data_IF_005831322873
#
_entry.id   IF_005831322873
#
_cell.length_a   1.000
_cell.length_b   1.000
_cell.length_c   1.000
_cell.angle_alpha   90.00
_cell.angle_beta   90.00
_cell.angle_gamma   90.00
#
_symmetry.space_group_name_H-M   'P 1'
#
loop_
_entity.id
_entity.type
_entity.pdbx_description
1 polymer ?
#
# COMPACT_ATOMS: atom_id res chain seq x y z
N UNK A 1 -6.36 7.65 -4.93
CA UNK A 1 -5.55 8.17 -5.64
C UNK A 1 -5.57 6.73 -6.83
N UNK A 2 -5.08 6.48 -8.22
CA UNK A 2 -5.32 5.82 -8.49
C UNK A 2 -3.55 5.83 -9.08
N UNK A 3 -2.91 4.40 -9.38
CA UNK A 3 -1.70 4.28 -10.29
C UNK A 3 -1.66 2.98 -11.03
N UNK A 4 -1.32 2.72 -11.75
CA UNK A 4 -1.17 2.44 -13.33
C UNK A 4 0.27 1.38 -13.30
N UNK A 5 0.05 0.01 -13.08
CA UNK A 5 0.83 -0.75 -13.24
C UNK A 5 0.47 -1.89 -14.60
N UNK A 6 2.01 -1.80 -15.37
CA UNK A 6 2.02 -2.20 -16.59
C UNK A 6 3.21 -3.49 -16.33
N UNK A 7 2.37 -4.67 -16.92
CA UNK A 7 3.35 -6.24 -16.72
C UNK A 7 3.44 -6.32 -18.54
N UNK A 8 4.62 -6.29 -18.47
CA UNK A 8 4.52 -7.05 -20.13
C UNK A 8 6.15 -7.68 -20.39
N UNK A 9 6.17 -8.68 -20.62
CA UNK A 9 7.39 -9.69 -20.81
C UNK A 9 7.47 -10.14 -19.20
N UNK A 10 6.33 -10.53 -18.21
CA UNK A 10 7.01 -10.96 -17.05
C UNK A 10 7.76 -9.48 -16.19
N UNK A 11 7.92 -8.34 -16.57
CA UNK A 11 8.42 -7.34 -16.00
C UNK A 11 7.53 -6.36 -15.63
N UNK A 12 7.23 -6.03 -14.54
CA UNK A 12 6.34 -4.96 -14.09
C UNK A 12 6.96 -3.36 -13.77
N UNK A 13 6.16 -2.52 -14.52
CA UNK A 13 6.43 -1.13 -14.49
C UNK A 13 5.23 0.08 -14.41
N UNK A 14 5.73 0.87 -13.53
CA UNK A 14 4.44 1.63 -12.88
C UNK A 14 4.85 3.06 -13.80
N UNK A 15 3.71 3.01 -14.16
CA UNK A 15 3.51 4.72 -14.94
C UNK A 15 3.74 6.21 -14.29
N UNK A 16 4.37 7.05 -14.93
CA UNK A 16 4.81 8.00 -14.10
C UNK A 16 5.36 7.70 -12.82
N UNK A 17 5.41 8.89 -11.85
CA UNK A 17 6.26 8.88 -10.79
C UNK A 17 5.14 8.97 -9.45
N UNK A 18 4.39 7.83 -8.90
CA UNK A 18 3.55 8.20 -8.04
C UNK A 18 4.46 7.76 -7.04
N UNK A 19 3.99 8.11 -5.56
CA UNK A 19 4.53 8.55 -4.33
C UNK A 19 3.42 7.77 -3.30
N UNK A 20 4.08 6.91 -2.73
CA UNK A 20 2.50 6.42 -1.51
C UNK A 20 2.91 7.50 -0.29
N UNK A 21 1.91 7.85 -0.01
CA UNK A 21 2.35 8.23 1.25
C UNK A 21 2.13 6.97 2.90
N UNK A 22 2.99 6.95 3.31
CA UNK A 22 2.73 6.08 4.43
C UNK A 22 1.53 6.07 5.41
N UNK A 23 1.02 5.37 5.77
CA UNK A 23 -0.49 5.39 7.08
C UNK A 23 -1.45 6.33 6.24
N UNK A 24 -1.60 5.99 4.77
CA UNK A 24 -2.75 6.48 4.21
C UNK A 24 -3.33 5.43 3.32
N UNK A 25 -4.64 5.20 3.02
CA UNK A 25 -5.18 4.18 2.27
C UNK A 25 -6.03 4.84 1.45
N UNK A 26 -6.61 4.10 0.74
CA UNK A 26 -7.37 4.78 -0.78
C UNK A 26 -6.76 5.04 -1.91
N UNK A 27 -5.42 4.16 -2.10
CA UNK A 27 -4.55 3.97 -3.29
C UNK A 27 -5.02 2.83 -3.54
N UNK A 28 -5.78 2.60 -5.64
CA UNK A 28 -6.27 1.78 -6.34
C UNK A 28 -5.24 1.45 -7.21
N UNK A 29 -4.62 0.39 -7.10
CA UNK A 29 -3.86 -0.58 -8.39
C UNK A 29 -4.67 -0.80 -9.37
N UNK A 30 -4.59 -0.10 -10.52
CA UNK A 30 -4.78 -0.53 -11.88
C UNK A 30 -4.06 -1.41 -12.98
N UNK A 31 -4.49 -2.82 -12.87
CA UNK A 31 -3.09 -3.58 -14.04
C UNK A 31 -3.67 -3.52 -14.85
N UNK A 32 -2.40 -3.57 -16.20
CA UNK A 32 -2.68 -3.53 -17.25
C UNK A 32 -1.45 -4.54 -18.18
N UNK A 33 -2.28 -5.58 -18.39
CA UNK A 33 -1.30 -7.07 -18.48
C UNK A 33 -1.38 -6.96 -20.02
N UNK A 34 -0.33 -7.74 -20.56
CA UNK A 34 -0.12 -8.38 -22.21
C UNK A 34 -0.84 -9.88 -22.35
N UNK A 35 -1.03 -10.25 -23.27
CA UNK A 35 -1.78 -11.28 -23.78
C UNK A 35 -1.08 -12.85 -22.94
N UNK A 36 0.43 -12.72 -22.46
CA UNK A 36 0.78 -13.59 -21.11
C UNK A 36 0.09 -13.76 -20.27
N UNK A 37 -0.20 -12.84 -19.46
CA UNK A 37 -0.99 -12.43 -18.57
C UNK A 37 -3.03 -12.64 -18.49
N UNK A 38 -3.14 -12.35 -19.66
CA UNK A 38 -4.61 -12.40 -19.83
C UNK A 38 -5.29 -13.89 -19.70
N UNK A 39 -4.05 -14.38 -20.14
CA UNK A 39 -4.45 -16.24 -20.48
C UNK A 39 -4.56 -16.86 -18.91
N UNK A 40 -4.17 -16.07 -17.86
CA UNK A 40 -3.68 -16.86 -16.45
C UNK A 40 -5.26 -16.82 -15.61
N UNK A 41 -5.36 -17.93 -15.30
CA UNK A 41 -6.79 -17.60 -14.03
C UNK A 41 -5.75 -16.81 -12.95
N UNK A 42 -6.76 -16.79 -11.94
CA UNK A 42 -6.39 -16.40 -10.32
C UNK A 42 -5.00 -15.26 -10.61
N UNK A 43 -5.05 -14.57 -11.36
CA UNK A 43 -4.03 -13.07 -11.32
C UNK A 43 -3.93 -12.12 -9.92
N UNK A 44 -3.21 -12.47 -8.90
CA UNK A 44 -2.93 -11.57 -7.46
C UNK A 44 -1.63 -10.74 -7.98
N UNK A 45 -1.84 -9.58 -7.25
CA UNK A 45 -0.93 -8.68 -7.04
C UNK A 45 -0.24 -8.38 -5.76
N UNK A 46 1.61 -8.92 -5.65
CA UNK A 46 2.13 -9.31 -4.38
C UNK A 46 2.35 -7.97 -4.07
N UNK A 47 2.30 -7.27 -2.91
CA UNK A 47 2.93 -6.10 -2.24
C UNK A 47 4.34 -6.40 -1.09
N UNK A 48 4.96 -6.49 -1.49
CA UNK A 48 6.17 -6.45 -0.74
C UNK A 48 7.02 -5.59 -0.18
N UNK A 49 7.13 -4.94 1.05
CA UNK A 49 8.04 -3.96 1.46
C UNK A 49 8.98 -4.54 2.61
N UNK A 50 9.78 -3.91 3.32
CA UNK A 50 10.65 -3.77 4.53
C UNK A 50 10.27 -2.89 5.39
N UNK A 51 9.55 -3.33 6.23
CA UNK A 51 9.36 -2.51 7.92
C UNK A 51 10.18 -2.93 9.16
N UNK A 52 11.41 -2.26 9.32
CA UNK A 52 12.57 -2.03 9.56
C UNK A 52 13.52 -3.13 9.24
N UNK A 53 13.44 -4.32 9.88
CA UNK A 53 14.33 -5.30 9.71
C UNK A 53 14.26 -6.12 8.93
N UNK A 54 12.20 -6.34 8.72
CA UNK A 54 10.99 -7.50 8.75
C UNK A 54 10.73 -7.31 6.91
N UNK A 55 10.92 -8.73 6.52
CA UNK A 55 9.84 -7.86 4.79
C UNK A 55 8.64 -8.77 5.41
N UNK A 56 7.86 -7.79 4.66
CA UNK A 56 6.22 -8.09 4.88
C UNK A 56 5.71 -7.91 3.31
N UNK A 57 5.05 -9.26 3.10
CA UNK A 57 4.47 -9.51 1.78
C UNK A 57 3.28 -9.61 2.26
N UNK A 58 2.21 -9.19 1.15
CA UNK A 58 0.76 -8.97 1.42
C UNK A 58 0.43 -9.57 -0.11
N UNK A 59 -0.66 -10.61 -0.71
CA UNK A 59 -1.12 -10.59 -1.84
C UNK A 59 -2.08 -10.17 -1.71
N UNK A 60 -3.05 -9.65 -2.66
CA UNK A 60 -4.66 -9.12 -3.30
C UNK A 60 -5.08 -9.23 -4.19
N UNK A 61 -6.15 -10.14 -4.53
CA UNK A 61 -6.57 -10.54 -5.90
C UNK A 61 -6.85 -9.27 -6.55
N UNK A 62 -6.65 -9.75 -7.83
CA UNK A 62 -7.26 -8.75 -8.88
C UNK A 62 -8.38 -8.83 -9.00
N UNK A 63 -9.18 -7.95 -9.34
CA UNK A 63 -10.93 -7.79 -9.42
C UNK A 63 -10.84 -6.56 -10.16
N UNK A 64 -11.66 -6.90 -12.04
CA UNK A 64 -11.27 -6.36 -13.10
C UNK A 64 -10.50 -5.57 -13.14
N UNK A 65 -9.48 -5.90 -13.37
CA UNK A 65 -7.73 -5.21 -13.34
C UNK A 65 -7.33 -4.01 -12.01
N UNK A 66 -7.94 -3.98 -11.08
CA UNK A 66 -8.23 -3.07 -10.28
C UNK A 66 -8.00 -4.09 -8.56
N UNK A 67 -6.96 -3.53 -7.76
CA UNK A 67 -7.16 -4.00 -6.43
C UNK A 67 -7.07 -2.60 -5.38
N UNK A 68 -7.18 -2.80 -4.12
CA UNK A 68 -6.74 -1.57 -3.53
C UNK A 68 -5.49 -1.74 -2.82
N UNK A 69 -4.87 -0.95 -2.21
CA UNK A 69 -3.66 -1.05 -1.92
C UNK A 69 -3.54 -1.07 -0.63
N UNK A 70 -2.89 -1.71 -0.02
CA UNK A 70 -3.05 -1.54 1.85
C UNK A 70 -2.31 -0.29 2.31
N UNK A 71 -2.73 -0.21 3.53
CA UNK A 71 -2.09 0.95 4.12
C UNK A 71 -0.84 0.59 4.92
N UNK A 72 0.50 1.09 3.76
CA UNK A 72 2.10 0.64 4.44
C UNK A 72 2.41 1.72 5.09
N UNK A 73 3.27 0.98 6.18
CA UNK A 73 3.97 1.80 7.04
C UNK A 73 5.54 1.61 7.96
N UNK A 74 6.43 2.51 8.03
CA UNK A 74 7.52 1.91 8.15
C UNK A 74 8.52 2.00 7.27
N UNK A 75 8.30 2.21 6.17
CA UNK A 75 9.08 1.92 4.71
C UNK A 75 9.54 3.09 4.12
N UNK A 76 10.18 2.92 3.05
CA UNK A 76 10.56 4.17 1.88
C UNK A 76 10.21 3.99 0.39
N UNK A 77 9.82 2.63 0.53
CA UNK A 77 10.06 1.76 -0.80
C UNK A 77 8.76 0.68 -0.56
N UNK A 78 7.54 0.31 -1.99
CA UNK A 78 7.24 -0.98 -2.29
C UNK A 78 7.52 -1.45 -3.32
N UNK A 79 7.60 -2.59 -3.62
CA UNK A 79 7.48 -4.03 -4.83
C UNK A 79 6.33 -4.34 -5.32
N UNK A 80 5.58 -3.73 -6.27
CA UNK A 80 4.58 -4.48 -7.19
C UNK A 80 5.18 -5.70 -7.79
N UNK A 81 4.63 -6.47 -7.72
CA UNK A 81 4.50 -8.05 -8.64
C UNK A 81 3.11 -8.33 -9.09
N UNK A 82 3.28 -9.58 -10.20
CA UNK A 82 1.89 -10.17 -10.40
C UNK A 82 2.59 -11.99 -10.00
N UNK A 83 1.98 -12.15 -9.52
CA UNK A 83 1.43 -13.69 -9.01
C UNK A 83 0.40 -14.28 -9.69
N UNK A 84 0.71 -15.40 -10.37
CA UNK A 84 -0.65 -16.43 -11.02
C UNK A 84 -0.16 -17.55 -10.43
N UNK A 85 -1.04 -18.11 -9.11
CA UNK A 85 -0.81 -19.93 -8.87
C UNK A 85 0.70 -19.83 -9.23
N UNK A 86 1.56 -20.77 -8.67
CA UNK A 86 2.53 -21.96 -8.13
C UNK A 86 3.72 -21.38 -9.23
N UNK A 87 3.01 -21.02 -10.17
CA UNK A 87 4.48 -21.04 -11.88
C UNK A 87 4.80 -19.95 -12.52
N UNK A 88 3.96 -18.33 -12.14
CA UNK A 88 4.00 -17.53 -12.87
C UNK A 88 4.26 -16.49 -12.51
N UNK A 89 5.22 -15.95 -12.00
CA UNK A 89 5.79 -14.43 -11.34
C UNK A 89 6.30 -13.13 -12.16
N UNK A 90 6.04 -11.90 -11.82
CA UNK A 90 6.75 -11.05 -12.76
C UNK A 90 7.99 -10.25 -11.81
N UNK A 91 8.66 -9.69 -12.19
CA UNK A 91 9.90 -8.93 -11.78
C UNK A 91 8.99 -7.55 -11.24
N UNK A 92 9.67 -7.25 -10.19
CA UNK A 92 8.67 -5.96 -9.46
C UNK A 92 8.81 -4.57 -10.20
N UNK A 93 7.71 -4.14 -9.96
CA UNK A 93 7.97 -2.85 -10.00
C UNK A 93 8.37 -2.01 -8.39
N UNK A 94 9.20 -0.91 -8.52
CA UNK A 94 9.33 -0.15 -7.23
C UNK A 94 8.57 1.51 -7.06
N UNK A 95 8.36 1.48 -6.23
CA UNK A 95 6.92 2.95 -5.90
C UNK A 95 7.83 3.20 -3.82
N UNK A 96 8.43 4.65 -4.70
CA UNK A 96 8.71 5.06 -3.21
C UNK A 96 7.88 5.65 -2.57
N UNK A 97 7.62 5.28 -0.81
CA UNK A 97 6.86 5.85 -0.13
C UNK A 97 7.12 7.34 0.86
N UNK A 98 6.50 7.79 0.83
CA UNK A 98 6.94 9.33 1.73
C UNK A 98 6.63 8.70 2.85
N UNK A 99 7.74 9.05 4.24
CA UNK A 99 6.89 8.57 5.88
C UNK A 99 5.99 9.10 6.20
N UNK A 100 5.34 8.92 7.05
CA UNK A 100 4.02 10.18 7.39
C UNK A 100 4.28 10.41 9.21
N UNK A 101 3.33 10.88 9.62
CA UNK A 101 4.07 11.63 11.53
C UNK A 101 3.70 10.63 12.15
N UNK A 102 2.96 9.36 11.64
CA UNK A 102 2.56 7.95 12.93
C UNK A 102 4.00 6.88 12.10
N UNK A 103 4.90 6.86 11.66
CA UNK A 103 5.91 6.23 11.74
C UNK A 103 7.21 6.42 12.04
N UNK A 104 6.86 7.78 12.68
CA UNK A 104 7.75 8.34 13.50
C UNK A 104 7.64 7.36 15.07
N UNK A 105 8.39 6.69 15.48
CA UNK A 105 8.15 6.22 16.84
C UNK A 105 8.55 7.98 17.75
N UNK A 106 7.01 8.25 18.13
CA UNK A 106 6.69 9.56 19.30
C UNK A 106 5.47 9.11 19.57
N UNK A 107 4.82 8.58 20.36
CA UNK A 107 3.72 8.70 20.88
C UNK A 107 2.77 9.94 20.76
N UNK A 108 1.97 9.26 19.91
CA UNK A 108 0.66 10.23 19.64
C UNK A 108 -0.10 9.96 21.77
N UNK A 109 0.33 10.89 22.14
CA UNK A 109 -0.04 10.92 23.37
C UNK A 109 -1.60 10.77 23.35
N UNK A 110 -2.45 9.80 23.16
CA UNK A 110 -4.46 9.25 23.25
C UNK A 110 -4.67 10.51 23.91
N UNK A 111 -5.21 11.25 23.63
CA UNK A 111 -6.13 12.19 24.60
C UNK A 111 -6.67 11.50 25.39
N UNK A 112 -6.85 12.72 27.12
CA UNK A 112 -7.51 11.37 27.45
C UNK A 112 -8.59 11.08 27.26
N UNK A 113 -9.01 9.78 27.96
CA UNK A 113 -10.47 9.00 27.30
C UNK A 113 -11.28 9.81 28.17
N UNK A 114 -11.19 11.13 28.65
CA UNK A 114 -12.29 11.60 28.98
C UNK A 114 -12.26 13.10 28.61
N UNK A 115 -12.02 13.52 27.26
CA UNK A 115 -11.81 14.65 26.69
C UNK A 115 -13.42 16.03 26.87
N UNK A 116 -14.26 15.31 26.90
CA UNK A 116 -15.37 15.63 27.10
C UNK A 116 -15.63 16.52 28.71
N UNK A 117 -15.09 15.49 29.51
CA UNK A 117 -15.32 15.58 30.89
C UNK A 117 -14.01 17.14 31.40
N UNK A 118 -13.15 17.28 30.43
CA UNK A 118 -11.89 18.53 30.75
C UNK A 118 -12.63 19.38 30.16
N UNK A 119 -13.50 19.44 29.07
CA UNK A 119 -13.87 20.51 28.34
C UNK A 119 -14.85 21.08 29.54
N UNK A 120 -15.95 20.52 29.79
CA UNK A 120 -17.13 20.73 30.54
C UNK A 120 -16.49 21.39 32.00
N UNK A 121 -15.44 20.85 32.39
CA UNK A 121 -14.79 21.68 33.57
C UNK A 121 -14.29 22.82 33.28
N UNK A 122 -13.72 23.05 32.23
CA UNK A 122 -13.18 24.30 31.92
C UNK A 122 -13.95 25.06 31.52
N UNK A 123 -15.28 24.90 30.92
CA UNK A 123 -16.65 25.64 30.69
C UNK A 123 -17.01 26.22 31.96
N UNK A 124 -17.50 25.15 33.05
CA UNK A 124 -17.80 25.43 34.11
C UNK A 124 -16.88 26.44 35.62
N UNK A 125 -15.74 26.41 34.65
CA UNK A 125 -14.45 27.23 35.39
C UNK A 125 -14.25 28.60 34.85
N UNK A 126 -14.64 29.32 33.77
CA UNK A 126 -15.03 30.44 32.92
C UNK A 126 -15.98 31.41 33.63
#
# INVERSE_FOLDING_TARGET
MEIVLTVSEKIARVRGNPVIVCGNSGYTLRVQTDREWDALPDIRVLITWLRGSRAVCVMVPLIDGRCALPAVHGTCEIYLSLYAGNVHTSAPAVIPCAPCVTDLPGSVTQPPADLYHILTEAMDRA
#
